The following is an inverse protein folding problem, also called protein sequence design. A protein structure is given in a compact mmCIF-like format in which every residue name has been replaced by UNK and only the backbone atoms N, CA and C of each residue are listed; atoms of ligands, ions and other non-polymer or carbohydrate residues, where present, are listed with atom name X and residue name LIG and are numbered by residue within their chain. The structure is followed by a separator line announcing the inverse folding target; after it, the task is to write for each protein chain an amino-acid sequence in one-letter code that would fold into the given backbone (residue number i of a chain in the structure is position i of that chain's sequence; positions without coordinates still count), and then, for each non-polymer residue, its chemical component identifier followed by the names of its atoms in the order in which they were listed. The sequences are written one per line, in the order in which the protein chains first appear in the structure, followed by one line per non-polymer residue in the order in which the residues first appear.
data_IF_031058310248
#
_entry.id   IF_031058310248
#
_cell.length_a   1.000
_cell.length_b   1.000
_cell.length_c   1.000
_cell.angle_alpha   90.00
_cell.angle_beta   90.00
_cell.angle_gamma   90.00
#
_symmetry.space_group_name_H-M   'P 1'
#
loop_
_entity.id
_entity.type
_entity.pdbx_description
1 polymer ?
#
# COMPACT_ATOMS: atom_id res chain seq x y z
N UNK A 1 7.84 -43.14 -43.43
CA UNK A 1 8.52 -42.65 -43.46
C UNK A 1 8.08 -41.33 -42.24
N UNK A 2 9.00 -41.47 -41.03
CA UNK A 2 8.21 -40.66 -40.24
C UNK A 2 9.06 -39.02 -40.56
N UNK A 3 7.83 -37.82 -40.59
CA UNK A 3 8.56 -36.85 -40.88
C UNK A 3 8.95 -36.20 -39.68
N UNK A 4 10.19 -36.26 -39.69
CA UNK A 4 10.98 -35.54 -37.59
C UNK A 4 10.45 -34.42 -38.13
N UNK A 5 10.88 -33.47 -39.26
CA UNK A 5 10.46 -32.24 -39.67
C UNK A 5 9.36 -31.73 -39.28
N UNK A 6 8.28 -32.58 -39.41
CA UNK A 6 6.82 -31.83 -39.14
C UNK A 6 6.88 -32.15 -37.40
N UNK A 7 7.40 -33.25 -36.68
CA UNK A 7 7.09 -33.15 -35.55
C UNK A 7 8.05 -32.14 -34.62
N UNK A 8 9.26 -31.93 -35.01
CA UNK A 8 9.86 -30.85 -34.50
C UNK A 8 9.24 -29.47 -34.69
N UNK A 9 8.66 -29.06 -35.79
CA UNK A 9 7.86 -27.73 -36.00
C UNK A 9 6.59 -27.86 -34.81
N UNK A 10 5.94 -29.04 -35.03
CA UNK A 10 4.51 -29.31 -33.83
C UNK A 10 5.33 -29.00 -32.22
N UNK A 11 5.93 -29.23 -31.61
CA UNK A 11 6.94 -29.00 -30.79
C UNK A 11 7.44 -27.72 -30.67
N UNK A 12 7.46 -27.16 -31.53
CA UNK A 12 8.32 -25.77 -31.41
C UNK A 12 6.90 -24.75 -31.46
N UNK A 13 6.15 -25.34 -31.81
CA UNK A 13 4.49 -24.37 -32.31
C UNK A 13 3.94 -24.93 -30.78
N UNK A 14 3.81 -25.94 -30.11
CA UNK A 14 3.23 -26.17 -28.58
C UNK A 14 4.35 -25.63 -27.83
N UNK A 15 5.26 -25.22 -27.39
CA UNK A 15 6.28 -24.37 -26.54
C UNK A 15 6.15 -23.16 -27.00
N UNK A 16 6.03 -22.68 -28.09
CA UNK A 16 5.18 -21.31 -28.00
C UNK A 16 3.95 -20.96 -27.91
N UNK A 17 3.22 -21.87 -28.00
CA UNK A 17 1.94 -21.56 -27.30
C UNK A 17 1.79 -21.29 -25.52
N UNK A 18 2.58 -22.29 -25.12
CA UNK A 18 2.86 -22.71 -23.35
C UNK A 18 3.43 -21.24 -23.43
N UNK A 19 4.21 -20.80 -23.87
CA UNK A 19 5.22 -19.65 -23.84
C UNK A 19 4.59 -18.30 -23.52
N UNK A 20 3.49 -18.25 -24.39
CA UNK A 20 2.72 -16.85 -24.65
C UNK A 20 1.29 -16.71 -23.45
N UNK A 21 1.38 -18.34 -23.41
CA UNK A 21 -0.03 -18.26 -22.35
C UNK A 21 0.79 -18.18 -20.69
N UNK A 22 2.00 -18.48 -20.69
CA UNK A 22 2.57 -18.12 -19.03
C UNK A 22 2.90 -16.80 -19.19
N UNK A 23 3.27 -16.06 -20.23
CA UNK A 23 3.56 -14.52 -20.44
C UNK A 23 2.12 -13.71 -20.24
N UNK A 24 1.19 -14.33 -20.51
CA UNK A 24 -0.27 -13.59 -19.99
C UNK A 24 -0.59 -13.90 -18.85
N UNK A 25 -0.61 -14.64 -18.35
CA UNK A 25 -0.89 -15.07 -16.63
C UNK A 25 0.24 -14.42 -16.29
N UNK A 26 1.55 -14.44 -16.44
CA UNK A 26 2.52 -13.55 -15.77
C UNK A 26 2.42 -11.90 -15.52
N UNK A 27 1.59 -11.61 -16.89
CA UNK A 27 1.30 -9.96 -17.16
C UNK A 27 0.06 -9.93 -16.41
N UNK A 28 -0.97 -10.85 -16.35
CA UNK A 28 -2.49 -10.38 -15.86
C UNK A 28 -1.84 -10.24 -14.15
N UNK A 29 -1.02 -11.36 -13.59
CA UNK A 29 -0.76 -11.21 -12.27
C UNK A 29 0.28 -10.05 -11.48
N UNK A 30 0.87 -9.96 -13.01
CA UNK A 30 2.09 -8.78 -12.28
C UNK A 30 0.80 -7.28 -12.09
N UNK A 31 -0.34 -7.20 -13.51
CA UNK A 31 -1.12 -5.95 -13.17
C UNK A 31 -2.17 -6.14 -12.02
N UNK A 32 -2.47 -7.45 -11.62
CA UNK A 32 -3.64 -7.54 -10.57
C UNK A 32 -2.52 -6.97 -9.11
N UNK A 33 -1.31 -7.57 -9.05
CA UNK A 33 -0.68 -6.93 -7.98
C UNK A 33 -0.33 -5.89 -7.70
N UNK A 34 -0.37 -4.90 -9.09
CA UNK A 34 -0.29 -3.71 -9.25
C UNK A 34 -1.30 -3.19 -9.12
N UNK A 35 -2.48 -3.48 -9.47
CA UNK A 35 -3.56 -3.08 -8.63
C UNK A 35 -4.25 -3.16 -7.06
N UNK A 36 -3.71 -4.09 -6.67
CA UNK A 36 -4.31 -4.64 -5.37
C UNK A 36 -3.29 -3.91 -4.44
N UNK A 37 -1.95 -3.40 -5.00
CA UNK A 37 -1.12 -2.18 -4.26
C UNK A 37 -1.85 -0.84 -4.24
N UNK A 38 -2.10 -0.57 -5.61
CA UNK A 38 -2.52 0.72 -5.39
C UNK A 38 -3.74 0.51 -4.37
N UNK A 39 -4.64 -0.29 -4.29
CA UNK A 39 -6.28 -0.22 -3.41
C UNK A 39 -5.19 -0.34 -2.51
N UNK A 40 -4.36 -1.09 -1.94
CA UNK A 40 -3.86 -1.12 -0.46
C UNK A 40 -2.79 0.15 -0.10
N UNK A 41 -2.71 0.89 -0.90
CA UNK A 41 -1.54 2.19 -0.88
C UNK A 41 -2.71 3.53 -0.70
N UNK A 42 -3.88 3.09 -0.11
CA UNK A 42 -4.95 4.20 -0.40
C UNK A 42 -5.55 4.12 -1.08
N UNK A 43 -6.60 3.97 -1.65
CA UNK A 43 -7.42 4.31 -2.72
C UNK A 43 -7.48 6.26 -2.59
N UNK A 44 -6.62 6.59 -3.51
CA UNK A 44 -7.20 7.85 -3.65
C UNK A 44 -6.99 7.98 -5.12
N UNK A 45 -8.13 7.21 -5.23
CA UNK A 45 -8.88 8.01 -6.37
C UNK A 45 -9.92 9.52 -5.84
N UNK A 46 -9.35 10.46 -5.80
CA UNK A 46 -10.45 11.61 -5.70
C UNK A 46 -11.63 11.14 -5.79
N UNK A 47 -12.43 11.63 -4.47
CA UNK A 47 -13.59 12.27 -4.43
C UNK A 47 -14.75 10.87 -4.32
N UNK A 48 -15.11 10.67 -2.93
CA UNK A 48 -16.28 10.71 -2.58
C UNK A 48 -15.63 10.62 -1.19
N UNK A 49 -15.66 11.66 0.01
CA UNK A 49 -15.02 11.68 1.19
C UNK A 49 -16.48 10.69 1.66
N UNK A 50 -16.70 9.57 1.90
CA UNK A 50 -16.76 8.88 3.16
C UNK A 50 -16.24 10.00 4.28
N UNK A 51 -16.79 10.43 4.83
CA UNK A 51 -16.18 11.43 5.90
C UNK A 51 -16.46 10.28 7.28
N UNK A 52 -15.07 9.96 7.69
CA UNK A 52 -15.32 9.05 8.92
C UNK A 52 -15.43 9.91 9.85
N UNK A 53 -16.89 9.04 10.33
CA UNK A 53 -17.47 9.60 11.78
C UNK A 53 -16.38 10.14 12.92
N UNK A 54 -14.91 9.84 12.48
CA UNK A 54 -14.21 10.29 13.40
C UNK A 54 -13.17 11.16 13.05
N UNK A 55 -13.59 12.28 11.62
CA UNK A 55 -12.53 12.52 11.24
C UNK A 55 -11.71 11.94 10.34
N UNK A 56 -10.65 12.83 9.69
CA UNK A 56 -9.69 12.55 9.10
C UNK A 56 -8.13 13.30 9.79
N UNK A 57 -7.14 12.67 9.29
CA UNK A 57 -5.83 13.16 9.71
C UNK A 57 -4.88 13.62 8.10
N UNK A 58 -4.73 14.66 8.15
CA UNK A 58 -3.51 15.60 7.34
C UNK A 58 -2.40 15.76 7.06
N UNK A 59 -1.81 15.19 6.52
CA UNK A 59 -0.49 15.55 6.16
C UNK A 59 -0.04 17.44 5.84
N UNK A 60 0.30 17.92 6.60
CA UNK A 60 0.68 19.48 6.12
C UNK A 60 1.89 19.91 5.74
N UNK A 61 3.01 18.87 6.72
CA UNK A 61 4.21 19.30 6.11
C UNK A 61 5.33 17.79 6.17
N UNK A 62 5.63 17.16 4.56
CA UNK A 62 6.14 15.98 5.01
C UNK A 62 7.45 16.22 4.95
N UNK A 63 8.35 17.47 5.22
CA UNK A 63 9.88 17.20 4.91
C UNK A 63 10.33 16.57 3.72
N UNK A 64 11.55 16.52 3.94
CA UNK A 64 12.03 15.60 3.20
C UNK A 64 11.61 14.00 2.65
N UNK A 65 10.65 13.62 3.44
CA UNK A 65 10.33 12.53 3.25
C UNK A 65 9.57 12.41 1.94
N UNK A 66 8.80 11.37 1.27
CA UNK A 66 8.34 11.20 0.29
C UNK A 66 6.78 10.90 0.29
N UNK A 67 5.81 11.24 1.31
CA UNK A 67 4.71 11.43 1.42
C UNK A 67 4.26 12.56 0.77
N UNK A 68 3.02 12.83 0.12
CA UNK A 68 2.41 13.94 -0.27
C UNK A 68 2.23 14.80 0.67
N UNK A 69 2.32 16.19 0.88
CA UNK A 69 1.51 17.33 1.80
C UNK A 69 0.01 17.30 1.20
N UNK A 70 -0.87 17.40 2.04
CA UNK A 70 -2.31 17.47 1.57
C UNK A 70 -3.08 16.24 1.62
N UNK A 71 -2.15 14.77 1.46
CA UNK A 71 -2.65 13.53 1.70
C UNK A 71 -3.39 13.76 3.03
N UNK A 72 -5.01 13.06 2.77
CA UNK A 72 -5.53 12.82 4.21
C UNK A 72 -5.63 11.35 4.66
N UNK A 73 -5.93 10.82 5.64
CA UNK A 73 -6.76 9.64 6.33
C UNK A 73 -7.60 9.77 7.10
N UNK A 74 -8.72 8.88 6.66
CA UNK A 74 -9.83 8.84 7.34
C UNK A 74 -9.49 8.08 8.78
N UNK A 75 -9.91 8.68 10.44
CA UNK A 75 -9.81 7.89 11.06
C UNK A 75 -10.91 6.90 12.15
N UNK A 76 -10.18 5.75 12.12
CA UNK A 76 -10.89 4.89 12.82
C UNK A 76 -11.05 5.21 14.45
N UNK A 77 -11.71 4.50 15.37
CA UNK A 77 -11.43 5.01 16.69
C UNK A 77 -10.03 4.13 17.50
N UNK A 78 -9.78 3.22 16.50
CA UNK A 78 -7.91 3.56 16.96
C UNK A 78 -7.23 2.94 15.60
N UNK A 79 -5.63 4.21 15.67
CA UNK A 79 -5.45 4.02 14.34
C UNK A 79 -4.09 4.08 14.72
N UNK A 80 -3.19 3.01 14.34
CA UNK A 80 -1.65 2.82 14.21
C UNK A 80 -1.13 3.62 13.21
N UNK A 81 -0.25 4.41 13.43
CA UNK A 81 0.81 5.17 12.49
C UNK A 81 1.81 4.55 12.36
N UNK A 82 2.14 4.55 11.43
CA UNK A 82 3.76 4.11 11.09
C UNK A 82 3.85 3.52 9.53
N UNK A 83 5.50 2.82 9.31
CA UNK A 83 5.98 3.16 7.83
C UNK A 83 5.71 1.54 7.30
N UNK A 84 5.38 0.51 8.10
CA UNK A 84 4.79 -0.97 7.78
C UNK A 84 3.01 -0.78 6.76
N UNK A 85 2.97 -0.90 5.78
CA UNK A 85 1.84 -1.36 5.46
C UNK A 85 0.66 -2.42 6.16
N UNK A 86 1.29 -3.14 6.21
CA UNK A 86 0.85 -4.46 7.12
C UNK A 86 0.25 -3.92 8.65
N UNK A 87 1.29 -3.26 9.40
CA UNK A 87 1.12 -3.35 10.65
C UNK A 87 0.53 -1.64 10.75
N UNK A 88 0.20 -0.94 9.95
CA UNK A 88 -0.72 0.49 10.35
C UNK A 88 -1.09 0.50 9.36
N UNK A 89 -2.55 1.37 10.18
CA UNK A 89 -3.58 2.27 9.04
C UNK A 89 -3.04 2.91 8.78
N UNK A 90 -2.31 3.90 9.38
CA UNK A 90 -1.84 5.40 8.94
C UNK A 90 -0.57 4.75 8.38
N UNK A 91 -0.36 4.46 7.17
CA UNK A 91 1.07 3.99 6.65
C UNK A 91 1.46 4.58 6.23
N UNK A 92 3.02 5.59 6.24
CA UNK A 92 3.89 6.62 5.80
C UNK A 92 4.75 5.84 5.40
N UNK A 93 5.07 6.31 4.26
CA UNK A 93 6.20 5.54 3.48
C UNK A 93 7.68 6.61 3.67
N UNK A 94 8.09 6.67 4.97
CA UNK A 94 9.65 7.85 5.75
C UNK A 94 10.18 6.63 6.23
N UNK A 95 10.95 6.86 5.83
CA UNK A 95 12.51 6.05 6.52
C UNK A 95 12.44 6.46 8.28
N UNK A 96 12.38 7.93 7.85
CA UNK A 96 12.41 8.17 9.91
C UNK A 96 11.37 7.44 10.42
N UNK A 97 10.15 7.33 9.76
CA UNK A 97 9.36 5.93 11.14
C UNK A 97 9.53 4.90 11.07
N UNK A 98 9.14 3.99 12.31
CA UNK A 98 8.95 3.05 12.87
C UNK A 98 7.88 2.02 12.16
N UNK A 99 8.34 0.87 11.99
CA UNK A 99 6.86 0.00 11.62
C UNK A 99 5.92 0.36 12.46
N UNK A 100 5.97 0.40 13.56
CA UNK A 100 4.58 1.03 14.30
C UNK A 100 5.47 1.98 14.98
N UNK A 101 4.95 3.58 14.88
CA UNK A 101 5.28 4.79 15.48
C UNK A 101 4.53 5.16 16.60
N UNK A 102 3.63 5.13 16.21
CA UNK A 102 2.45 5.87 17.30
C UNK A 102 0.87 5.41 16.97
N UNK A 103 0.63 5.35 18.24
CA UNK A 103 -0.97 4.98 18.09
C UNK A 103 -1.74 5.91 18.33
N UNK A 104 -2.98 6.50 17.85
CA UNK A 104 -4.15 7.61 17.63
C UNK A 104 -4.92 7.09 17.87
N UNK A 105 -5.76 6.95 19.39
CA UNK A 105 -7.36 6.49 19.94
C UNK A 105 -8.05 7.16 20.22
N UNK A 106 -9.02 7.28 19.92
CA UNK A 106 -10.25 7.94 20.70
C UNK A 106 -10.82 7.25 21.83
N UNK A 107 -10.37 8.00 23.18
CA UNK A 107 -10.93 7.69 24.44
C UNK A 107 -11.89 8.45 25.26
N UNK A 108 -13.06 7.85 24.79
CA UNK A 108 -14.30 8.69 25.10
C UNK A 108 -14.90 10.17 24.04
N UNK A 109 -14.14 10.87 24.51
CA UNK A 109 -14.44 12.22 23.24
C UNK A 109 -13.38 12.96 23.63
N UNK A 110 -11.99 12.79 23.78
CA UNK A 110 -10.30 12.92 23.59
C UNK A 110 -9.78 11.91 22.60
N UNK A 111 -9.18 12.45 21.84
CA UNK A 111 -8.31 12.01 21.11
C UNK A 111 -6.65 11.96 21.86
N UNK A 112 -5.87 10.46 21.82
CA UNK A 112 -4.90 10.11 22.99
C UNK A 112 -3.70 9.74 21.87
N UNK A 113 -3.01 10.37 21.71
CA UNK A 113 -1.71 9.75 21.01
C UNK A 113 -0.72 9.27 21.97
N UNK A 114 -0.05 8.30 21.54
CA UNK A 114 0.68 7.33 22.55
C UNK A 114 1.98 7.03 21.25
N UNK A 115 3.12 7.08 21.54
CA UNK A 115 4.68 6.46 20.98
C UNK A 115 4.81 5.34 21.24
N UNK A 116 4.65 4.42 20.14
CA UNK A 116 4.95 2.67 20.54
C UNK A 116 6.58 2.60 20.86
N UNK A 117 7.14 3.37 21.20
CA UNK A 117 8.79 3.56 21.54
C UNK A 117 9.75 3.39 20.10
N UNK A 118 9.19 4.66 19.82
CA UNK A 118 9.50 5.13 17.83
C UNK A 118 11.25 5.48 18.31
N UNK A 119 12.01 5.57 17.10
CA UNK A 119 12.94 5.23 16.89
C UNK A 119 13.86 7.13 17.25
N UNK A 120 12.54 8.01 17.00
CA UNK A 120 12.87 9.38 16.24
C UNK A 120 11.77 9.94 17.14
N UNK A 121 10.90 9.52 18.03
CA UNK A 121 10.04 9.99 18.77
C UNK A 121 9.06 10.87 17.97
N UNK A 122 7.81 11.05 19.17
CA UNK A 122 6.35 11.71 18.53
C UNK A 122 6.11 12.83 19.15
N UNK A 123 6.16 14.13 18.43
CA UNK A 123 5.88 15.13 18.83
C UNK A 123 4.39 16.22 18.16
N UNK A 124 3.96 16.87 19.66
CA UNK A 124 2.88 17.42 19.40
C UNK A 124 2.85 18.80 19.99
N UNK A 125 2.48 19.56 18.80
CA UNK A 125 2.00 21.35 19.07
C UNK A 125 3.61 21.72 19.38
N UNK A 126 4.51 21.37 18.36
CA UNK A 126 6.26 22.05 18.70
C UNK A 126 6.30 22.66 17.36
#
# INVERSE_FOLDING_TARGET
MFDFTNFSLDILILLLRVAVVLLLYFFLWQVLRFVMRDLRSGGQASSASTASPYGQLMVLRAGTSGVPTGKTFPLGPSNIIGRSMENSEIALNDSFLSSQHARLELQGNTWVLEDLNSTNGTFVNE
#
